data_IF_531324340282
#
_entry.id   IF_531324340282
#
_cell.length_a   1.000
_cell.length_b   1.000
_cell.length_c   1.000
_cell.angle_alpha   90.00
_cell.angle_beta   90.00
_cell.angle_gamma   90.00
#
_symmetry.space_group_name_H-M   'P 1'
#
loop_
_entity.id
_entity.type
_entity.pdbx_description
1 polymer ?
#
# COMPACT_ATOMS: atom_id res chain seq x y z
N UNK A 1 -20.79 9.52 -14.22
CA UNK A 1 -21.05 9.71 -14.11
C UNK A 1 -21.10 8.89 -12.32
N UNK A 2 -21.42 9.45 -11.63
CA UNK A 2 -21.01 9.19 -10.15
C UNK A 2 -21.85 8.32 -9.58
N UNK A 3 -21.21 7.19 -9.08
CA UNK A 3 -22.31 6.18 -9.05
C UNK A 3 -22.87 6.56 -7.23
N UNK A 4 -23.55 7.80 -7.18
CA UNK A 4 -23.91 8.36 -5.55
C UNK A 4 -25.45 7.49 -5.23
N UNK A 5 -25.42 6.53 -5.79
CA UNK A 5 -26.83 5.40 -5.41
C UNK A 5 -26.70 4.69 -4.54
N UNK A 6 -26.16 4.86 -3.35
CA UNK A 6 -26.40 3.48 -2.34
C UNK A 6 -26.28 4.60 -0.75
N UNK A 7 -27.99 4.69 -1.05
CA UNK A 7 -28.55 5.31 -0.18
C UNK A 7 -28.17 7.19 0.72
N UNK A 8 -29.17 7.36 0.98
CA UNK A 8 -29.03 9.40 0.90
C UNK A 8 -28.54 9.18 2.64
N UNK A 9 -28.58 8.08 3.38
CA UNK A 9 -27.76 8.10 4.48
C UNK A 9 -26.29 7.79 4.52
N UNK A 10 -25.93 7.75 3.45
CA UNK A 10 -24.34 7.11 3.26
C UNK A 10 -24.16 8.69 2.64
N UNK A 11 -24.19 9.60 1.92
CA UNK A 11 -24.17 10.81 1.58
C UNK A 11 -23.42 11.76 2.65
N UNK A 12 -24.58 11.84 3.98
CA UNK A 12 -24.18 12.62 5.20
C UNK A 12 -22.81 11.72 5.76
N UNK A 13 -22.44 10.94 5.96
CA UNK A 13 -21.29 10.29 6.51
C UNK A 13 -20.02 10.64 5.16
N UNK A 14 -19.39 11.06 4.47
CA UNK A 14 -18.49 11.37 3.67
C UNK A 14 -18.09 13.07 4.21
N UNK A 15 -16.93 13.26 4.65
CA UNK A 15 -16.22 14.64 4.91
C UNK A 15 -16.01 15.34 3.74
N UNK A 16 -17.00 16.06 2.98
CA UNK A 16 -17.05 16.60 1.33
C UNK A 16 -15.90 16.99 1.59
N UNK A 17 -15.27 18.22 2.30
CA UNK A 17 -14.10 18.80 2.31
C UNK A 17 -13.13 18.21 2.02
N UNK A 18 -12.62 16.81 2.57
CA UNK A 18 -11.29 15.89 2.05
C UNK A 18 -11.61 15.59 0.32
N UNK A 19 -12.48 15.41 0.00
CA UNK A 19 -13.02 14.93 -1.08
C UNK A 19 -12.03 15.74 -2.79
N UNK A 20 -11.76 17.13 -1.96
CA UNK A 20 -10.94 17.64 -2.91
C UNK A 20 -9.01 17.41 -3.06
N UNK A 21 -9.07 17.94 -1.94
CA UNK A 21 -7.83 17.41 -1.09
C UNK A 21 -7.17 15.82 -1.82
N UNK A 22 -7.63 15.02 -1.47
CA UNK A 22 -7.66 13.92 -1.75
C UNK A 22 -7.33 13.43 -3.45
N UNK A 23 -8.31 14.11 -3.79
CA UNK A 23 -8.44 13.78 -5.75
C UNK A 23 -6.95 14.91 -6.36
N UNK A 24 -6.90 15.75 -5.65
CA UNK A 24 -6.05 16.44 -6.16
C UNK A 24 -4.61 16.27 -5.64
N UNK A 25 -4.02 15.52 -4.33
CA UNK A 25 -3.13 14.86 -4.06
C UNK A 25 -2.90 13.86 -5.51
N UNK A 26 -3.80 12.26 -5.53
CA UNK A 26 -3.70 11.45 -6.09
C UNK A 26 -3.74 11.34 -7.42
N UNK A 27 -3.95 12.54 -8.20
CA UNK A 27 -4.37 13.49 -10.10
C UNK A 27 -2.45 14.06 -10.14
N UNK A 28 -1.83 14.44 -9.02
CA UNK A 28 -0.49 14.47 -9.18
C UNK A 28 0.36 13.57 -9.24
N UNK A 29 0.05 12.16 -8.48
CA UNK A 29 0.11 10.89 -8.44
C UNK A 29 0.28 10.09 -9.31
N UNK A 30 -0.97 10.43 -10.24
CA UNK A 30 -1.58 9.51 -11.05
C UNK A 30 -2.22 10.35 -12.13
N UNK A 31 -1.90 11.11 -13.07
CA UNK A 31 -2.77 11.87 -13.73
C UNK A 31 -3.82 11.32 -13.91
N UNK A 32 -5.18 12.36 -14.53
CA UNK A 32 -6.23 11.77 -15.45
C UNK A 32 -7.16 10.49 -14.62
N UNK A 33 -6.32 10.55 -13.11
CA UNK A 33 -7.55 9.57 -12.24
C UNK A 33 -8.20 10.34 -11.55
N UNK A 34 -10.02 9.79 -10.82
CA UNK A 34 -10.72 9.75 -10.36
C UNK A 34 -10.74 9.04 -8.61
N UNK A 35 -11.38 9.49 -8.23
CA UNK A 35 -11.53 8.78 -6.80
C UNK A 35 -13.17 8.96 -6.41
N UNK A 36 -13.50 7.73 -5.67
CA UNK A 36 -14.80 7.68 -4.74
C UNK A 36 -14.02 7.82 -2.85
N UNK A 37 -14.60 8.84 -2.16
CA UNK A 37 -13.83 8.48 -0.68
C UNK A 37 -15.15 7.48 -0.40
N UNK A 38 -15.61 6.72 0.57
CA UNK A 38 -16.52 5.91 1.66
C UNK A 38 -15.91 6.00 2.71
N UNK A 39 -17.05 5.90 4.10
CA UNK A 39 -16.54 5.87 5.33
C UNK A 39 -16.83 4.36 5.50
N UNK A 40 -15.83 3.68 6.26
CA UNK A 40 -16.00 2.02 6.68
C UNK A 40 -16.47 2.16 8.29
N UNK A 41 -16.73 0.92 8.20
CA UNK A 41 -16.86 0.69 10.31
C UNK A 41 -15.44 -0.02 10.49
N UNK A 42 -14.53 -0.37 9.69
CA UNK A 42 -13.09 -0.68 10.11
C UNK A 42 -12.44 0.06 10.39
N UNK A 43 -11.67 0.41 11.47
CA UNK A 43 -10.61 1.46 11.87
C UNK A 43 -9.00 1.38 10.85
N UNK A 44 -9.62 1.31 9.95
CA UNK A 44 -8.74 1.94 8.82
C UNK A 44 -8.54 3.03 7.40
N UNK A 45 -7.58 3.31 7.02
CA UNK A 45 -7.35 4.18 5.90
C UNK A 45 -6.83 3.20 4.90
N UNK A 46 -7.00 3.46 3.53
CA UNK A 46 -6.21 2.39 2.30
C UNK A 46 -7.01 2.89 0.86
N UNK A 47 -6.36 3.13 0.27
CA UNK A 47 -6.44 3.68 -0.88
C UNK A 47 -6.31 2.51 -1.71
N UNK A 48 -7.45 2.05 -2.82
CA UNK A 48 -7.30 0.79 -3.55
C UNK A 48 -7.61 1.59 -4.65
N UNK A 49 -6.44 1.21 -5.77
CA UNK A 49 -7.10 0.80 -7.45
C UNK A 49 -7.97 0.05 -7.63
N UNK A 50 -8.86 0.41 -7.87
CA UNK A 50 -10.03 -0.80 -8.75
C UNK A 50 -9.76 -1.73 -9.32
N UNK A 51 -9.37 -1.35 -10.77
CA UNK A 51 -8.77 -2.22 -11.88
C UNK A 51 -8.04 -2.58 -11.09
N UNK A 52 -7.04 -2.76 -10.48
CA UNK A 52 -5.93 -3.64 -10.08
C UNK A 52 -6.18 -4.75 -9.33
N UNK A 53 -6.88 -4.25 -8.27
CA UNK A 53 -7.93 -5.09 -7.19
C UNK A 53 -8.65 -5.91 -7.88
N UNK A 54 -9.41 -5.74 -8.77
CA UNK A 54 -10.61 -6.61 -9.84
C UNK A 54 -9.09 -7.72 -11.21
N UNK A 55 -8.05 -7.18 -11.33
CA UNK A 55 -7.55 -8.10 -11.86
C UNK A 55 -7.05 -9.18 -10.91
N UNK A 56 -6.37 -8.38 -10.08
CA UNK A 56 -5.61 -9.74 -8.69
C UNK A 56 -7.35 -10.56 -8.44
N UNK A 57 -8.27 -10.37 -8.09
CA UNK A 57 -9.47 -10.82 -7.65
C UNK A 57 -9.80 -12.05 -8.20
N UNK A 58 -9.29 -11.75 -10.10
CA UNK A 58 -10.08 -12.62 -11.40
C UNK A 58 -9.01 -13.58 -11.91
N UNK A 59 -7.78 -13.11 -11.40
CA UNK A 59 -6.66 -13.72 -12.23
C UNK A 59 -6.43 -15.24 -12.13
N UNK A 60 -7.42 -16.33 -10.72
CA UNK A 60 -7.45 -17.31 -10.90
C UNK A 60 -8.66 -17.78 -11.63
N UNK A 61 -9.72 -16.89 -11.69
CA UNK A 61 -10.98 -17.29 -12.57
C UNK A 61 -10.85 -17.24 -14.56
N UNK A 62 -9.95 -16.11 -14.68
CA UNK A 62 -10.07 -15.61 -16.31
C UNK A 62 -8.46 -16.47 -16.69
N UNK A 63 -8.31 -15.91 -17.95
CA UNK A 63 -7.06 -16.62 -18.64
C UNK A 63 -6.44 -14.89 -18.10
N UNK A 64 -5.34 -14.85 -18.43
CA UNK A 64 -4.70 -13.71 -18.75
C UNK A 64 -4.85 -13.03 -19.87
N UNK A 65 -5.25 -13.42 -21.25
CA UNK A 65 -5.91 -13.04 -22.31
C UNK A 65 -6.96 -12.47 -22.48
N UNK A 66 -7.74 -12.77 -21.59
CA UNK A 66 -9.15 -12.20 -21.38
C UNK A 66 -9.39 -11.12 -19.98
N UNK A 67 -8.16 -11.61 -19.07
CA UNK A 67 -8.07 -10.44 -18.28
C UNK A 67 -7.56 -8.86 -18.89
N UNK A 68 -6.30 -9.13 -20.07
CA UNK A 68 -5.71 -7.79 -20.76
C UNK A 68 -7.10 -7.30 -21.63
N UNK A 69 -7.90 -8.27 -22.18
CA UNK A 69 -8.79 -7.71 -22.80
C UNK A 69 -10.01 -6.99 -21.77
N UNK A 70 -10.46 -7.26 -20.98
CA UNK A 70 -11.55 -7.00 -20.24
C UNK A 70 -10.61 -6.04 -19.26
N UNK A 71 -9.86 -5.55 -19.05
CA UNK A 71 -9.52 -4.63 -18.41
C UNK A 71 -8.39 -4.08 -18.41
N UNK A 72 -7.69 -4.33 -19.67
CA UNK A 72 -6.45 -3.34 -20.54
C UNK A 72 -5.78 -2.78 -20.20
N UNK A 73 -5.05 -1.81 -20.59
CA UNK A 73 -4.68 -0.87 -19.40
C UNK A 73 -5.59 0.80 -19.16
N UNK A 74 -6.41 0.42 -18.29
CA UNK A 74 -7.29 1.70 -18.17
C UNK A 74 -6.14 3.07 -18.23
N UNK A 75 -6.66 4.08 -19.40
CA UNK A 75 -6.66 5.30 -19.50
C UNK A 75 -6.25 6.16 -18.73
N UNK A 76 -7.13 5.46 -17.37
CA UNK A 76 -7.91 6.43 -16.22
C UNK A 76 -7.98 5.37 -15.27
N UNK A 77 -7.01 5.79 -14.61
CA UNK A 77 -6.97 5.16 -12.78
C UNK A 77 -8.43 5.70 -11.83
N UNK A 78 -9.10 4.54 -11.43
CA UNK A 78 -10.18 4.94 -10.15
C UNK A 78 -9.67 4.73 -8.89
N UNK A 79 -9.86 5.65 -8.01
CA UNK A 79 -9.40 4.80 -6.79
C UNK A 79 -10.60 4.90 -5.81
N UNK A 80 -10.60 3.91 -4.88
CA UNK A 80 -11.54 3.87 -3.73
C UNK A 80 -10.73 4.21 -2.18
N UNK A 81 -10.93 5.17 -2.19
CA UNK A 81 -10.36 5.48 -0.77
C UNK A 81 -11.28 5.67 0.62
N UNK A 82 -10.70 4.80 1.39
CA UNK A 82 -11.76 4.72 2.59
C UNK A 82 -11.15 4.64 4.06
N UNK A 83 -12.00 5.49 4.92
CA UNK A 83 -11.65 6.57 6.02
C UNK A 83 -12.40 5.63 7.38
N UNK A 84 -11.96 5.61 8.17
CA UNK A 84 -12.56 5.10 9.54
C UNK A 84 -13.94 5.70 9.67
N UNK A 85 -15.40 5.55 9.71
CA UNK A 85 -16.34 6.56 10.12
C UNK A 85 -16.55 7.05 11.44
N UNK A 86 -15.75 6.47 12.43
CA UNK A 86 -15.87 6.84 13.39
C UNK A 86 -14.52 8.10 13.51
N UNK A 87 -14.08 8.09 12.58
CA UNK A 87 -13.14 9.42 12.49
C UNK A 87 -13.33 10.10 11.69
N UNK A 88 -14.85 10.23 10.87
CA UNK A 88 -14.77 10.85 9.69
C UNK A 88 -14.36 12.52 9.88
N UNK A 89 -14.46 13.24 11.30
CA UNK A 89 -14.54 14.48 11.38
C UNK A 89 -13.43 15.25 12.32
N UNK A 90 -12.27 14.14 12.56
CA UNK A 90 -11.45 14.16 13.07
C UNK A 90 -10.24 14.20 11.72
N UNK A 91 -10.22 15.72 11.22
CA UNK A 91 -9.24 15.81 10.15
C UNK A 91 -7.70 15.67 10.21
N UNK A 92 -7.14 16.05 11.84
CA UNK A 92 -5.98 15.61 12.19
C UNK A 92 -5.57 13.86 11.82
N UNK A 93 -6.37 13.43 11.87
CA UNK A 93 -6.10 11.95 11.88
C UNK A 93 -6.19 11.34 10.07
N UNK A 94 -7.03 12.19 9.30
CA UNK A 94 -7.11 12.41 7.96
C UNK A 94 -5.95 12.20 7.16
N UNK A 95 -5.26 12.38 7.83
CA UNK A 95 -3.33 13.46 7.20
C UNK A 95 -2.61 11.78 7.48
N UNK A 96 -3.17 10.71 8.25
CA UNK A 96 -2.71 9.37 7.40
C UNK A 96 -3.30 8.96 5.92
N UNK A 97 -3.96 9.61 5.22
CA UNK A 97 -3.81 9.08 4.00
C UNK A 97 -2.60 9.78 3.08
N UNK A 98 -2.08 10.49 3.90
CA UNK A 98 -0.65 10.94 3.54
C UNK A 98 0.21 9.56 3.29
N UNK A 99 0.42 8.78 3.87
CA UNK A 99 1.03 7.54 4.02
C UNK A 99 0.52 6.99 2.68
N UNK A 100 -0.99 6.28 3.03
CA UNK A 100 -1.32 5.86 1.95
C UNK A 100 -1.07 6.17 0.75
N UNK A 101 -0.81 7.21 0.19
CA UNK A 101 -0.63 8.33 -0.80
C UNK A 101 1.22 7.49 -1.43
N UNK A 102 1.83 7.50 -0.08
CA UNK A 102 2.99 6.94 -0.20
C UNK A 102 3.51 5.99 -0.62
N UNK A 103 2.42 5.21 -0.42
CA UNK A 103 2.59 3.57 -1.53
C UNK A 103 2.39 3.52 -2.91
N UNK A 104 1.82 4.84 -3.27
CA UNK A 104 1.76 4.74 -4.60
C UNK A 104 3.20 5.02 -4.74
N UNK A 105 3.69 5.97 -4.45
CA UNK A 105 5.42 6.78 -5.34
C UNK A 105 6.16 5.42 -4.68
N UNK A 106 6.33 4.60 -3.52
CA UNK A 106 7.00 3.60 -3.54
C UNK A 106 6.77 2.77 -4.29
N UNK A 107 5.51 2.36 -4.86
CA UNK A 107 5.38 1.15 -5.90
C UNK A 107 6.21 1.56 -7.31
N UNK A 108 5.90 2.89 -7.85
CA UNK A 108 6.50 3.11 -8.64
C UNK A 108 8.34 3.18 -8.80
N UNK A 109 8.50 4.10 -7.40
CA UNK A 109 9.95 3.73 -7.40
C UNK A 109 10.93 2.39 -6.94
N UNK A 110 9.69 1.81 -6.74
CA UNK A 110 10.45 0.10 -6.56
C UNK A 110 10.76 -0.84 -7.52
N UNK A 111 9.70 0.12 -8.55
CA UNK A 111 9.63 -0.81 -9.79
C UNK A 111 10.56 -0.37 -10.57
N UNK A 112 11.12 0.63 -10.43
CA UNK A 112 12.58 1.10 -11.30
C UNK A 112 13.85 0.73 -10.86
N UNK A 113 14.02 0.89 -9.52
CA UNK A 113 14.97 -0.11 -8.83
C UNK A 113 14.97 -1.19 -8.86
N UNK A 114 13.69 -2.18 -9.56
CA UNK A 114 14.12 -3.28 -9.95
C UNK A 114 14.76 -3.29 -11.12
N UNK A 115 14.52 -2.28 -11.96
CA UNK A 115 15.18 -2.43 -13.61
C UNK A 115 16.57 -1.77 -13.61
N UNK A 116 17.13 -1.38 -12.37
CA UNK A 116 18.38 -1.03 -12.13
C UNK A 116 19.02 -1.87 -11.74
N UNK A 117 20.95 -2.29 -11.52
CA UNK A 117 21.73 -2.51 -10.83
C UNK A 117 21.49 -2.43 -9.25
N UNK A 118 20.87 -2.04 -9.02
CA UNK A 118 20.90 -1.93 -7.49
C UNK A 118 20.59 -2.67 -6.58
N UNK A 119 20.03 -3.67 -7.45
CA UNK A 119 19.05 -5.02 -6.70
C UNK A 119 20.07 -5.97 -7.13
N UNK A 120 20.89 -6.14 -8.16
CA UNK A 120 21.82 -7.31 -8.04
C UNK A 120 23.01 -7.15 -7.18
N UNK A 121 23.36 -5.54 -6.78
CA UNK A 121 24.58 -5.40 -5.69
C UNK A 121 23.60 -5.33 -4.57
N UNK A 122 22.74 -5.46 -4.24
CA UNK A 122 22.29 -5.71 -2.92
C UNK A 122 22.10 -7.72 -2.67
N UNK A 123 21.74 -8.16 -3.47
CA UNK A 123 21.80 -9.42 -3.75
C UNK A 123 23.03 -10.48 -3.38
N UNK A 124 23.97 -9.63 -4.16
CA UNK A 124 25.19 -10.10 -4.10
C UNK A 124 25.98 -9.62 -2.54
N UNK A 125 25.56 -8.79 -2.08
CA UNK A 125 26.58 -8.65 -0.84
C UNK A 125 25.29 -9.25 0.53
N UNK A 126 23.86 -9.75 0.21
CA UNK A 126 23.21 -10.62 0.67
C UNK A 126 23.78 -12.39 0.40
N UNK A 127 24.47 -12.19 -0.81
CA UNK A 127 24.67 -13.70 -0.92
C UNK A 127 26.29 -13.95 0.08
N UNK A 128 27.17 -12.88 -0.30
CA UNK A 128 28.45 -12.90 0.64
C UNK A 128 28.43 -12.94 2.02
N UNK A 129 27.51 -12.71 2.33
CA UNK A 129 26.28 -12.66 4.08
C UNK A 129 27.14 -14.06 4.65
N UNK A 130 28.06 -14.17 5.37
CA UNK A 130 28.32 -15.29 6.25
C UNK A 130 27.38 -15.39 7.49
N UNK A 131 26.83 -15.07 8.07
CA UNK A 131 25.89 -15.15 9.02
C UNK A 131 24.63 -16.50 9.24
N UNK A 132 24.35 -16.90 8.09
CA UNK A 132 23.46 -17.65 8.10
C UNK A 132 23.96 -19.23 7.47
N UNK A 133 25.60 -19.39 7.13
CA UNK A 133 26.41 -20.22 6.86
C UNK A 133 25.94 -21.74 7.56
N UNK A 134 26.24 -21.76 8.48
CA UNK A 134 26.96 -23.10 9.76
C UNK A 134 25.92 -23.86 9.60
N UNK A 135 24.93 -24.11 9.12
CA UNK A 135 23.95 -25.52 9.33
C UNK A 135 23.21 -25.88 7.70
N UNK A 136 23.92 -24.63 6.90
CA UNK A 136 23.44 -25.16 5.35
C UNK A 136 24.42 -25.77 4.67
N UNK A 137 25.74 -25.63 5.30
CA UNK A 137 27.01 -26.57 4.48
C UNK A 137 27.30 -27.89 4.73
N UNK A 138 26.30 -28.33 5.71
CA UNK A 138 26.05 -29.31 6.49
C UNK A 138 25.24 -30.26 5.66
N UNK A 139 24.23 -29.64 4.60
CA UNK A 139 22.62 -30.12 4.21
C UNK A 139 23.04 -30.98 2.54
N UNK A 140 22.67 -31.63 2.47
CA UNK A 140 22.40 -32.09 1.09
C UNK A 140 22.69 -30.85 -0.21
N UNK A 141 23.50 -30.65 -0.92
CA UNK A 141 23.42 -29.79 -2.42
C UNK A 141 22.25 -29.09 -2.94
N UNK A 142 21.11 -30.46 -3.35
CA UNK A 142 20.01 -29.22 -3.82
C UNK A 142 19.16 -28.41 -2.15
N UNK A 143 19.09 -29.35 -1.21
CA UNK A 143 18.29 -28.85 -0.13
C UNK A 143 18.94 -27.48 -0.08
N UNK A 144 20.24 -27.27 0.13
CA UNK A 144 21.55 -26.15 0.33
C UNK A 144 20.99 -24.90 -0.52
N UNK A 145 20.72 -25.12 -1.71
CA UNK A 145 20.92 -24.27 -2.52
C UNK A 145 19.13 -23.87 -3.07
N UNK A 146 18.06 -24.58 -2.50
CA UNK A 146 16.43 -24.39 -2.36
C UNK A 146 16.03 -23.47 -0.90
N UNK A 147 16.72 -23.22 0.04
CA UNK A 147 16.99 -22.63 1.41
C UNK A 147 17.92 -21.06 1.26
N UNK A 148 19.04 -22.06 0.43
CA UNK A 148 19.16 -20.23 0.03
C UNK A 148 18.16 -19.34 -0.59
N UNK A 149 17.86 -19.69 -1.48
CA UNK A 149 17.04 -18.94 -2.62
C UNK A 149 15.45 -18.87 -2.16
N UNK A 150 14.96 -19.20 -1.07
CA UNK A 150 13.78 -19.06 0.02
C UNK A 150 14.46 -17.98 0.52
N UNK A 151 15.64 -17.57 1.40
CA UNK A 151 16.01 -17.49 2.22
C UNK A 151 16.18 -15.90 1.73
N UNK A 152 16.54 -15.87 0.54
CA UNK A 152 16.63 -14.85 -0.62
C UNK A 152 15.86 -13.79 -0.82
N UNK A 153 15.09 -14.41 -0.92
CA UNK A 153 13.61 -14.26 -1.57
C UNK A 153 12.62 -13.41 -0.53
N UNK A 154 12.92 -14.23 0.79
CA UNK A 154 11.96 -13.63 1.88
C UNK A 154 12.69 -12.46 2.39
N UNK A 155 14.10 -12.00 2.18
CA UNK A 155 14.75 -11.11 2.46
C UNK A 155 14.40 -9.72 1.79
N UNK A 156 14.43 -10.06 0.40
CA UNK A 156 14.11 -9.00 -0.83
C UNK A 156 12.66 -8.90 -0.23
N UNK A 157 11.85 -9.19 -0.06
CA UNK A 157 10.11 -9.47 0.01
C UNK A 157 10.29 -8.09 1.55
N UNK A 158 11.35 -8.43 2.62
CA UNK A 158 11.23 -7.88 3.67
C UNK A 158 11.45 -6.62 3.43
N UNK A 159 13.00 -6.18 2.76
CA UNK A 159 13.34 -4.89 2.33
C UNK A 159 12.15 -3.99 1.48
N UNK A 160 11.63 -4.82 0.38
CA UNK A 160 11.18 -3.86 -0.48
C UNK A 160 9.90 -3.46 0.88
N UNK A 161 9.61 -4.24 1.05
CA UNK A 161 8.26 -3.99 2.60
C UNK A 161 8.75 -2.52 3.24
N UNK A 162 10.03 -3.00 3.63
CA UNK A 162 10.30 -1.94 4.77
C UNK A 162 10.63 -0.55 4.04
N UNK A 163 11.09 -0.58 2.60
CA UNK A 163 11.22 0.70 2.07
C UNK A 163 10.18 1.48 1.19
N UNK A 164 9.32 0.44 1.34
CA UNK A 164 7.89 0.84 0.60
C UNK A 164 7.11 1.66 2.00
N UNK A 165 7.18 1.32 3.01
CA UNK A 165 6.71 1.99 4.38
C UNK A 165 7.69 2.94 4.54
N UNK A 166 8.81 3.18 4.29
CA UNK A 166 9.82 4.25 4.54
C UNK A 166 9.11 5.36 4.02
N UNK A 167 9.01 5.04 2.69
CA UNK A 167 8.88 6.29 1.48
C UNK A 167 7.16 6.34 1.89
N UNK A 168 6.61 5.66 2.27
CA UNK A 168 5.04 6.30 2.46
C UNK A 168 5.43 7.13 3.80
N UNK A 169 5.62 7.16 5.15
CA UNK A 169 5.95 7.77 5.86
C UNK A 169 6.51 9.27 5.51
N UNK A 170 7.73 9.24 4.94
CA UNK A 170 8.56 9.95 4.36
C UNK A 170 7.60 11.28 3.24
N UNK A 171 6.45 10.55 2.66
CA UNK A 171 5.97 11.27 1.88
C UNK A 171 4.86 11.84 2.52
N UNK A 172 4.00 10.82 3.56
CA UNK A 172 3.16 11.57 4.64
C UNK A 172 3.59 12.93 5.43
N UNK A 173 5.01 12.67 5.87
CA UNK A 173 5.71 14.09 6.28
C UNK A 173 5.74 15.03 5.63
N UNK A 174 6.59 14.66 4.13
CA UNK A 174 6.86 15.73 3.20
C UNK A 174 5.54 16.87 2.89
N UNK A 175 4.29 15.91 2.77
CA UNK A 175 2.94 16.43 2.28
C UNK A 175 2.36 17.26 3.43
N UNK A 176 2.73 16.88 4.76
CA UNK A 176 1.58 17.53 5.93
C UNK A 176 2.79 17.31 7.29
N UNK A 177 4.25 17.80 7.06
CA UNK A 177 4.91 18.26 8.17
C UNK A 177 4.96 16.84 9.68
N UNK A 178 4.96 18.20 10.67
CA UNK A 178 5.22 17.49 11.92
C UNK A 178 3.51 17.13 12.39
N UNK A 179 3.02 17.42 11.55
CA UNK A 179 1.38 17.25 11.91
C UNK A 179 1.03 15.94 11.55
N UNK A 180 1.73 15.56 10.27
CA UNK A 180 1.65 13.63 9.70
C UNK A 180 2.00 12.67 10.91
N UNK A 181 2.83 12.96 11.71
CA UNK A 181 3.66 12.45 12.75
C UNK A 181 2.52 12.40 13.59
N UNK A 182 1.90 13.21 14.32
CA UNK A 182 0.80 13.28 15.14
C UNK A 182 -0.33 12.14 15.05
N UNK A 183 -0.45 12.17 14.10
CA UNK A 183 -1.71 11.68 13.12
C UNK A 183 -1.67 9.91 13.49
N UNK A 184 0.13 9.59 12.72
CA UNK A 184 0.46 8.32 12.81
C UNK A 184 0.34 7.92 13.77
N UNK A 185 1.12 8.54 14.87
CA UNK A 185 0.97 8.38 16.45
C UNK A 185 -0.33 7.71 17.04
N UNK A 186 -1.56 8.40 16.74
CA UNK A 186 -2.69 8.68 17.48
C UNK A 186 -2.87 7.53 16.61
N UNK A 187 -2.87 7.35 15.19
CA UNK A 187 -3.87 5.89 14.70
C UNK A 187 -3.24 4.84 15.35
N UNK A 188 -1.89 4.55 15.38
CA UNK A 188 -1.09 3.36 15.97
C UNK A 188 -1.72 2.98 17.29
N UNK A 189 -1.26 4.03 18.37
CA UNK A 189 -1.73 3.97 20.00
C UNK A 189 -3.51 3.13 20.15
N UNK A 190 -4.21 3.46 18.93
CA UNK A 190 -5.46 3.37 18.99
C UNK A 190 -5.77 1.88 18.46
N UNK A 191 -4.85 1.21 17.37
CA UNK A 191 -4.82 -0.23 17.15
C UNK A 191 -4.35 -0.78 18.31
N UNK A 192 -3.68 -0.90 18.85
CA UNK A 192 -2.60 -1.16 20.03
C UNK A 192 -3.53 -1.16 21.08
N UNK A 193 -4.42 -0.68 21.53
CA UNK A 193 -5.53 -0.77 22.55
C UNK A 193 -6.50 -1.33 22.12
N UNK A 194 -7.00 -1.76 20.87
CA UNK A 194 -8.53 -2.92 20.46
C UNK A 194 -7.85 -4.12 20.35
N UNK A 195 -6.02 -4.20 20.16
CA UNK A 195 -5.72 -6.17 20.73
C UNK A 195 -5.86 -6.32 21.93
N UNK A 196 -6.00 -5.41 23.43
CA UNK A 196 -6.33 -5.87 24.44
C UNK A 196 -7.16 -6.42 24.74
N UNK A 197 -7.24 -8.00 24.94
CA UNK A 197 -8.19 -8.50 25.54
C UNK A 197 -9.25 -8.15 26.87
N UNK A 198 -10.06 -7.72 26.78
CA UNK A 198 -10.75 -7.16 27.87
C UNK A 198 -10.98 -8.31 28.69
N UNK A 199 -10.93 -8.64 29.98
CA UNK A 199 -10.67 -9.48 31.03
C UNK A 199 -11.88 -10.53 31.30
#
# INVERSE_FOLDING_TARGET
ISIQTFSAKAEERVPWGLIRPIERMLTQVAPGSSAMVRARWSYNYSILELYDHYRYALRSLLPPVTLQKVFGDPKQKFFVVSIPLIERDNILLHLVLGHEIGHRIAEAYLDLEDKHSVLTSVTTRIGDAKWYQPDIEKMPPLLALQIRQRLMDEILRVRRRGLEEIISDLTGFYLFGPAFLFALIEFAYDDVLDEVPTP
#
